data_IF_623920418935
#
_entry.id   IF_623920418935
#
_cell.length_a   1.000
_cell.length_b   1.000
_cell.length_c   1.000
_cell.angle_alpha   90.00
_cell.angle_beta   90.00
_cell.angle_gamma   90.00
#
_symmetry.space_group_name_H-M   'P 1'
#
loop_
_entity.id
_entity.type
_entity.pdbx_description
1 polymer ?
#
# COMPACT_ATOMS: atom_id res chain seq x y z
N UNK A 1 -20.53 -6.15 21.83
CA UNK A 1 -19.71 -5.13 21.16
C UNK A 1 -19.37 -5.66 20.06
N UNK A 2 -19.08 -5.02 18.88
CA UNK A 2 -18.32 -5.96 18.09
C UNK A 2 -17.13 -5.29 17.52
N UNK A 3 -15.96 -6.19 17.43
CA UNK A 3 -14.71 -6.15 18.12
C UNK A 3 -13.87 -4.99 16.67
N UNK A 4 -13.17 -4.22 16.83
CA UNK A 4 -12.59 -3.17 15.73
C UNK A 4 -11.99 -4.12 14.74
N UNK A 5 -11.93 -5.54 14.99
CA UNK A 5 -11.22 -6.33 13.66
C UNK A 5 -12.97 -6.66 12.80
N UNK A 6 -13.46 -6.55 13.42
CA UNK A 6 -14.72 -7.10 12.33
C UNK A 6 -15.29 -6.00 11.46
N UNK A 7 -15.06 -4.74 11.88
CA UNK A 7 -15.57 -3.56 11.08
C UNK A 7 -14.15 -3.62 10.27
N UNK A 8 -13.44 -3.38 10.48
CA UNK A 8 -11.93 -3.06 9.37
C UNK A 8 -12.37 -4.47 8.12
N UNK A 9 -13.08 -5.56 8.52
CA UNK A 9 -13.07 -6.74 7.46
C UNK A 9 -14.62 -6.28 6.83
N UNK A 10 -15.60 -6.06 7.32
CA UNK A 10 -17.00 -5.46 6.59
C UNK A 10 -16.21 -4.23 5.49
N UNK A 11 -15.78 -3.97 5.98
CA UNK A 11 -15.62 -1.75 5.70
C UNK A 11 -14.54 -2.70 4.34
N UNK A 12 -13.06 -3.89 4.47
CA UNK A 12 -12.72 -4.50 3.05
C UNK A 12 -13.81 -5.06 2.46
N UNK A 13 -14.75 -5.99 2.81
CA UNK A 13 -15.58 -6.97 2.33
C UNK A 13 -16.60 -5.85 1.42
N UNK A 14 -16.98 -4.53 1.60
CA UNK A 14 -17.82 -3.28 0.91
C UNK A 14 -17.20 -2.75 0.02
N UNK A 15 -15.55 -2.55 0.28
CA UNK A 15 -15.02 -2.04 -1.37
C UNK A 15 -14.38 -2.88 -1.87
N UNK A 16 -14.19 -4.49 -1.23
CA UNK A 16 -13.90 -5.09 -2.37
C UNK A 16 -14.84 -5.84 -2.82
N UNK A 17 -15.71 -6.06 -3.13
CA UNK A 17 -16.86 -6.40 -3.23
C UNK A 17 -16.76 -7.65 -4.03
N UNK A 18 -17.08 -9.11 -3.38
CA UNK A 18 -16.91 -10.43 -3.99
C UNK A 18 -16.22 -11.66 -3.18
N UNK A 19 -16.72 -12.82 -2.81
CA UNK A 19 -16.12 -13.46 -2.16
C UNK A 19 -15.47 -14.40 -2.97
N UNK A 20 -14.06 -14.12 -3.31
CA UNK A 20 -13.49 -14.78 -4.19
C UNK A 20 -13.82 -16.46 -3.59
N UNK A 21 -14.13 -16.87 -4.81
CA UNK A 21 -14.20 -18.82 -4.53
C UNK A 21 -12.88 -19.51 -3.38
N UNK A 22 -13.21 -20.17 -2.73
CA UNK A 22 -12.41 -20.95 -2.10
C UNK A 22 -10.94 -21.36 -2.37
N UNK A 23 -11.15 -21.63 -3.87
CA UNK A 23 -10.08 -21.50 -4.75
C UNK A 23 -9.43 -20.57 -5.03
N UNK A 24 -10.37 -19.58 -5.96
CA UNK A 24 -9.22 -18.12 -5.65
C UNK A 24 -8.81 -17.65 -4.47
N UNK A 25 -9.33 -17.92 -3.47
CA UNK A 25 -8.51 -17.69 -2.14
C UNK A 25 -7.34 -18.26 -1.80
N UNK A 26 -7.11 -19.59 -2.46
CA UNK A 26 -6.21 -20.58 -2.43
C UNK A 26 -5.28 -19.75 -3.37
N UNK A 27 -5.60 -19.19 -4.35
CA UNK A 27 -4.90 -18.66 -5.90
C UNK A 27 -4.62 -17.09 -5.07
N UNK A 28 -5.04 -16.66 -4.78
CA UNK A 28 -5.30 -15.14 -3.99
C UNK A 28 -3.84 -15.66 -3.25
N UNK A 29 -3.67 -16.76 -2.14
CA UNK A 29 -2.49 -16.85 -0.67
C UNK A 29 -1.50 -17.47 -1.06
N UNK A 30 -2.04 -17.87 -3.05
CA UNK A 30 -0.69 -18.16 -3.20
C UNK A 30 0.29 -17.28 -4.02
N UNK A 31 -0.30 -16.39 -4.37
CA UNK A 31 -0.41 -15.34 -5.37
C UNK A 31 0.28 -14.08 -4.42
N UNK A 32 -0.14 -14.41 -3.13
CA UNK A 32 -0.26 -13.25 -2.47
C UNK A 32 1.62 -12.86 -1.92
N UNK A 33 2.51 -11.83 -2.17
CA UNK A 33 4.08 -11.16 -1.35
C UNK A 33 3.83 -11.79 -0.25
N UNK A 34 4.85 -12.21 0.54
CA UNK A 34 5.02 -12.29 1.95
C UNK A 34 4.76 -11.20 2.89
N UNK A 35 4.48 -11.85 3.71
CA UNK A 35 3.78 -10.99 4.73
C UNK A 35 4.12 -10.02 5.07
N UNK A 36 5.95 -10.25 5.35
CA UNK A 36 6.59 -8.89 6.09
C UNK A 36 6.81 -8.20 5.01
N UNK A 37 6.62 -8.65 3.41
CA UNK A 37 6.92 -7.74 2.21
C UNK A 37 5.86 -6.43 2.35
N UNK A 38 4.60 -6.80 2.55
CA UNK A 38 3.18 -6.38 2.68
C UNK A 38 3.57 -5.13 4.06
N UNK A 39 4.07 -5.35 5.18
CA UNK A 39 4.20 -4.94 6.19
C UNK A 39 5.21 -3.01 6.13
N UNK A 40 6.67 -4.20 4.69
CA UNK A 40 7.14 -3.13 4.98
C UNK A 40 7.10 -2.21 3.84
N UNK A 41 6.12 -2.45 2.99
CA UNK A 41 5.77 -1.99 2.27
C UNK A 41 4.69 -0.79 2.97
N UNK A 42 3.93 -1.45 3.42
CA UNK A 42 2.85 -0.47 4.30
C UNK A 42 3.48 0.37 5.06
N UNK A 43 4.58 0.10 5.75
CA UNK A 43 5.33 0.89 7.01
C UNK A 43 5.72 2.32 5.83
N UNK A 44 6.86 1.82 4.87
CA UNK A 44 7.25 2.62 4.15
C UNK A 44 6.50 3.72 3.51
N UNK A 45 5.24 3.57 2.97
CA UNK A 45 4.36 4.10 2.70
C UNK A 45 3.69 5.06 3.63
N UNK A 46 3.61 5.00 4.56
CA UNK A 46 2.62 5.77 6.03
C UNK A 46 4.18 6.90 6.48
N UNK A 47 4.89 6.24 6.10
CA UNK A 47 6.21 7.33 6.49
C UNK A 47 6.62 8.38 5.40
N UNK A 48 5.84 7.71 4.12
CA UNK A 48 6.18 8.84 3.43
C UNK A 48 5.04 9.63 3.17
N UNK A 49 3.69 9.21 3.27
CA UNK A 49 2.37 10.27 3.77
C UNK A 49 2.33 10.85 4.51
N UNK A 50 3.24 10.33 5.87
CA UNK A 50 3.64 11.28 7.00
C UNK A 50 4.07 12.41 7.07
N UNK A 51 5.49 12.44 6.23
CA UNK A 51 6.49 13.57 5.70
C UNK A 51 5.66 14.21 4.96
N UNK A 52 4.77 13.65 4.20
CA UNK A 52 4.09 15.13 2.96
C UNK A 52 3.04 15.69 3.76
N UNK A 53 2.55 14.96 4.73
CA UNK A 53 1.23 15.92 6.05
C UNK A 53 2.00 16.64 6.55
N UNK A 54 3.12 16.48 6.85
CA UNK A 54 4.24 16.97 7.92
C UNK A 54 4.39 18.77 7.39
N UNK A 55 4.80 18.22 5.98
CA UNK A 55 5.27 19.11 4.97
C UNK A 55 3.71 20.44 4.45
N UNK A 56 3.19 19.65 4.39
CA UNK A 56 1.39 20.38 3.91
C UNK A 56 1.06 21.13 5.28
N UNK A 57 1.42 20.53 6.41
CA UNK A 57 0.82 21.41 7.86
C UNK A 57 2.06 22.76 7.93
N UNK A 58 3.04 22.08 7.68
CA UNK A 58 4.57 23.25 7.96
C UNK A 58 4.18 24.64 6.98
N UNK A 59 3.84 24.22 5.67
CA UNK A 59 3.24 25.12 4.53
C UNK A 59 2.38 25.83 5.02
N UNK A 60 1.03 25.40 5.39
CA UNK A 60 -0.04 26.05 6.10
C UNK A 60 0.33 26.94 7.30
N UNK A 61 1.33 27.17 7.68
CA UNK A 61 1.72 27.75 9.00
C UNK A 61 1.06 26.92 10.05
N UNK A 62 0.52 25.77 10.19
CA UNK A 62 -0.18 25.14 11.79
C UNK A 62 1.43 24.72 12.39
N UNK A 63 2.03 24.51 12.16
CA UNK A 63 3.66 24.09 12.81
C UNK A 63 4.27 26.01 12.88
N UNK A 64 5.16 25.95 14.38
CA UNK A 64 6.11 27.20 14.51
C UNK A 64 7.09 26.90 13.51
N UNK A 65 7.19 26.74 12.23
CA UNK A 65 8.13 26.15 11.66
C UNK A 65 7.92 27.73 10.55
N UNK A 66 9.54 28.19 10.55
CA UNK A 66 9.30 29.23 8.67
C UNK A 66 9.22 28.60 7.81
N UNK A 67 8.23 28.77 6.90
CA UNK A 67 8.27 28.47 5.78
C UNK A 67 9.56 28.77 4.34
N UNK A 68 10.23 27.46 4.62
CA UNK A 68 11.92 27.34 3.79
C UNK A 68 11.38 26.70 2.88
N UNK A 69 12.36 27.11 1.46
CA UNK A 69 12.76 26.29 0.67
C UNK A 69 12.76 24.92 0.35
N UNK A 70 13.28 24.58 1.39
CA UNK A 70 13.75 23.20 2.52
C UNK A 70 12.64 22.04 2.39
N UNK A 71 11.44 22.78 2.46
CA UNK A 71 10.37 22.11 2.94
C UNK A 71 9.10 21.52 2.18
N UNK A 72 9.81 22.64 0.65
CA UNK A 72 8.68 22.48 -0.79
C UNK A 72 10.14 21.76 -1.35
N UNK A 73 11.32 20.79 -1.62
CA UNK A 73 12.11 20.18 -1.66
C UNK A 73 11.76 18.79 -1.38
N UNK A 74 11.74 18.73 0.27
CA UNK A 74 11.81 17.70 1.10
C UNK A 74 10.00 17.01 0.69
N UNK A 75 8.78 18.07 0.26
CA UNK A 75 7.54 17.60 -0.08
C UNK A 75 7.37 17.32 -1.46
N UNK A 76 8.47 17.62 -2.66
CA UNK A 76 8.32 17.16 -4.18
C UNK A 76 9.43 15.84 -3.87
N UNK A 77 10.42 15.50 -3.06
CA UNK A 77 10.72 13.77 -3.07
C UNK A 77 9.93 13.25 -2.23
N UNK A 78 9.07 13.47 -1.09
CA UNK A 78 8.34 12.65 -0.48
C UNK A 78 7.26 12.18 -1.56
N UNK A 79 6.64 12.80 -2.12
CA UNK A 79 5.44 12.70 -2.81
C UNK A 79 6.01 12.07 -4.24
N UNK A 80 7.40 11.99 -4.67
CA UNK A 80 8.17 11.17 -5.83
C UNK A 80 8.00 10.04 -5.03
N UNK A 81 8.71 9.96 -3.91
CA UNK A 81 8.67 8.02 -3.47
C UNK A 81 7.93 7.79 -3.14
N UNK A 82 6.56 7.86 -2.84
CA UNK A 82 5.43 7.49 -2.58
C UNK A 82 5.18 7.28 -3.89
N UNK A 83 5.14 7.83 -4.76
CA UNK A 83 4.32 7.24 -6.33
C UNK A 83 5.47 6.33 -6.96
N UNK A 84 6.64 6.40 -6.31
CA UNK A 84 7.57 5.29 -6.90
C UNK A 84 7.34 3.82 -6.12
N UNK A 85 7.27 4.16 -5.04
CA UNK A 85 6.57 2.87 -3.92
C UNK A 85 5.71 2.18 -4.64
N UNK A 86 4.06 2.79 -4.72
CA UNK A 86 3.14 2.62 -5.18
C UNK A 86 3.66 1.58 -6.52
N UNK A 87 4.03 2.40 -7.63
CA UNK A 87 4.41 1.89 -8.72
C UNK A 87 5.43 0.55 -8.89
N UNK A 88 6.69 0.53 -8.03
CA UNK A 88 7.31 -0.80 -7.67
C UNK A 88 6.45 -2.07 -7.30
N UNK A 89 5.32 -1.51 -6.19
CA UNK A 89 4.29 -2.13 -5.28
C UNK A 89 3.51 -2.81 -6.14
N UNK A 90 3.17 -2.36 -7.40
CA UNK A 90 2.27 -3.05 -8.45
C UNK A 90 2.49 -3.58 -9.30
N UNK A 91 4.05 -3.50 -9.59
CA UNK A 91 4.75 -4.29 -10.70
C UNK A 91 5.03 -5.62 -10.09
N UNK A 92 5.67 -5.26 -8.60
CA UNK A 92 5.88 -6.29 -8.14
C UNK A 92 4.41 -7.28 -7.64
N UNK A 93 3.10 -7.12 -7.26
CA UNK A 93 2.20 -7.90 -7.18
C UNK A 93 1.84 -8.49 -8.56
N UNK A 94 1.80 -7.58 -9.74
CA UNK A 94 2.03 -8.34 -11.15
C UNK A 94 2.92 -9.32 -11.63
N UNK A 95 4.15 -9.18 -10.90
CA UNK A 95 5.14 -10.32 -11.06
C UNK A 95 4.63 -11.58 -10.13
N UNK A 96 4.35 -11.55 -9.08
CA UNK A 96 3.43 -12.51 -8.48
C UNK A 96 2.58 -13.24 -8.67
N UNK A 97 1.67 -12.31 -9.09
CA UNK A 97 0.36 -13.04 -10.02
C UNK A 97 0.30 -13.82 -11.36
N UNK A 98 1.46 -13.10 -11.54
CA UNK A 98 1.98 -14.28 -13.38
C UNK A 98 2.86 -15.32 -13.22
N UNK A 99 3.54 -15.39 -11.99
CA UNK A 99 4.19 -16.18 -11.28
C UNK A 99 3.77 -17.36 -10.75
N UNK A 100 2.31 -16.96 -10.40
CA UNK A 100 1.31 -17.99 -9.97
C UNK A 100 -0.01 -18.56 -10.86
N UNK A 101 0.23 -17.87 -11.98
CA UNK A 101 -0.75 -18.37 -13.16
C UNK A 101 0.37 -19.13 -13.64
N UNK A 102 1.46 -18.99 -14.06
CA UNK A 102 2.45 -19.94 -14.61
C UNK A 102 2.75 -21.33 -13.74
N UNK A 103 2.77 -21.39 -12.89
CA UNK A 103 2.81 -22.97 -11.55
C UNK A 103 1.33 -23.69 -12.04
N UNK A 104 0.35 -22.85 -11.91
CA UNK A 104 -1.54 -23.44 -12.34
C UNK A 104 -1.71 -23.91 -13.60
N UNK A 105 -1.00 -23.74 -14.65
CA UNK A 105 -0.88 -24.46 -16.08
C UNK A 105 -0.13 -25.31 -16.27
N UNK A 106 -0.84 -27.11 -16.06
CA UNK A 106 -0.32 -28.24 -16.65
C UNK A 106 0.39 -27.95 -17.43
N UNK A 107 1.58 -28.14 -17.60
CA UNK A 107 2.58 -28.48 -18.96
C UNK A 107 2.10 -30.05 -19.59
N UNK A 108 1.60 -29.75 -20.98
CA UNK A 108 0.97 -30.85 -21.84
C UNK A 108 1.93 -31.76 -21.80
#
# INVERSE_FOLDING_TARGET
>A
MPSFKTFGARVMEILFGSRLTPAEQALAREAAPPQWMNRIYGASLLAACAVILFCIVAERGWLPIPASPLIGTVHGFATLAALLLMMVWQLLLGHYRRRAKARMTPKP
#
